data_IF_964143826739
#
_entry.id   IF_964143826739
#
_cell.length_a   1.000
_cell.length_b   1.000
_cell.length_c   1.000
_cell.angle_alpha   90.00
_cell.angle_beta   90.00
_cell.angle_gamma   90.00
#
_symmetry.space_group_name_H-M   'P 1'
#
loop_
_entity.id
_entity.type
_entity.pdbx_description
1 polymer ?
#
# COMPACT_ATOMS: atom_id res chain seq x y z
N UNK A 1 -12.16 29.11 -0.77
CA UNK A 1 -12.99 28.46 -1.42
C UNK A 1 -11.71 27.14 -1.02
N UNK A 2 -12.33 25.96 -0.93
CA UNK A 2 -11.31 24.95 -0.57
C UNK A 2 -11.42 24.13 -2.02
N UNK A 3 -9.71 23.46 -2.31
CA UNK A 3 -9.27 23.04 -3.00
C UNK A 3 -10.06 21.90 -3.77
N UNK A 4 -10.00 21.28 -4.88
CA UNK A 4 -10.89 20.34 -5.10
C UNK A 4 -10.10 18.66 -5.13
N UNK A 5 -10.75 17.86 -4.50
CA UNK A 5 -9.72 16.36 -4.38
C UNK A 5 -10.61 15.65 -5.18
N UNK A 6 -10.07 14.61 -5.70
CA UNK A 6 -10.37 13.63 -6.59
C UNK A 6 -9.76 12.21 -5.90
N UNK A 7 -11.08 11.60 -5.28
CA UNK A 7 -11.02 10.09 -4.99
C UNK A 7 -11.11 9.10 -6.36
N UNK A 8 -9.49 8.06 -6.05
CA UNK A 8 -9.62 7.19 -7.20
C UNK A 8 -10.53 6.07 -6.47
N UNK A 9 -11.39 4.97 -6.99
CA UNK A 9 -11.57 4.26 -6.36
C UNK A 9 -11.71 2.60 -7.69
N UNK A 10 -10.95 2.03 -7.69
CA UNK A 10 -10.84 1.13 -8.34
C UNK A 10 -11.66 -0.20 -7.96
N UNK A 11 -12.43 -0.77 -8.88
CA UNK A 11 -13.78 -1.80 -8.29
C UNK A 11 -13.76 -2.61 -9.25
N UNK A 12 -13.43 -3.97 -8.69
CA UNK A 12 -13.69 -5.41 -9.09
C UNK A 12 -14.21 -6.49 -8.10
N UNK A 13 -15.14 -7.35 -8.51
CA UNK A 13 -16.09 -7.83 -7.88
C UNK A 13 -16.31 -7.65 -5.99
N UNK A 14 -16.74 -6.52 -5.33
CA UNK A 14 -16.64 -5.69 -4.48
C UNK A 14 -18.19 -5.91 -3.88
N UNK A 15 -19.20 -6.07 -4.46
CA UNK A 15 -20.86 -6.09 -4.59
C UNK A 15 -20.94 -5.96 -3.08
N UNK A 16 -20.27 -6.74 -2.31
CA UNK A 16 -20.87 -6.66 -0.85
C UNK A 16 -19.84 -5.49 0.03
N UNK A 17 -18.84 -4.98 -0.24
CA UNK A 17 -18.22 -3.82 0.79
C UNK A 17 -18.35 -2.95 0.11
N UNK A 18 -18.50 -2.41 -1.56
CA UNK A 18 -18.59 -1.03 -2.07
C UNK A 18 -19.63 -0.19 -1.07
N UNK A 19 -20.78 -0.69 -0.50
CA UNK A 19 -21.84 0.39 -0.03
C UNK A 19 -20.75 0.70 1.43
N UNK A 20 -20.78 0.18 1.67
CA UNK A 20 -20.11 0.74 3.15
C UNK A 20 -18.82 1.74 2.64
N UNK A 21 -17.57 1.61 1.50
CA UNK A 21 -16.92 2.16 1.00
C UNK A 21 -17.43 3.37 0.69
N UNK A 22 -18.62 3.36 -0.26
CA UNK A 22 -19.11 4.39 -0.58
C UNK A 22 -19.66 5.37 0.17
N UNK A 23 -20.93 4.74 1.15
CA UNK A 23 -20.78 5.49 2.35
C UNK A 23 -19.91 6.45 3.22
N UNK A 24 -18.93 5.50 3.10
CA UNK A 24 -17.49 6.53 4.14
C UNK A 24 -17.72 7.86 3.40
N UNK A 25 -16.91 7.72 2.15
CA UNK A 25 -16.68 8.54 1.04
C UNK A 25 -17.45 9.89 1.16
N UNK A 26 -19.06 9.37 0.98
CA UNK A 26 -19.65 10.79 0.34
C UNK A 26 -20.60 11.30 1.53
N UNK A 27 -20.24 10.50 3.06
CA UNK A 27 -20.18 11.16 4.47
C UNK A 27 -18.58 12.22 4.83
N UNK A 28 -17.71 12.11 4.08
CA UNK A 28 -16.81 13.13 4.38
C UNK A 28 -17.32 14.80 5.08
N UNK A 29 -16.43 15.08 5.61
CA UNK A 29 -16.50 16.59 5.80
C UNK A 29 -16.12 17.53 5.19
N UNK A 30 -15.02 17.39 4.41
CA UNK A 30 -14.71 17.63 3.39
C UNK A 30 -15.56 17.05 1.79
N UNK A 31 -16.28 18.57 1.98
CA UNK A 31 -17.48 18.28 0.39
C UNK A 31 -17.30 18.17 -1.04
N UNK A 32 -15.86 19.14 -1.15
CA UNK A 32 -15.21 19.41 -2.86
C UNK A 32 -14.44 18.27 -3.24
N UNK A 33 -15.36 17.02 -3.64
CA UNK A 33 -14.78 16.50 -3.82
C UNK A 33 -15.41 15.83 -5.46
N UNK A 34 -14.20 15.17 -6.10
CA UNK A 34 -14.43 14.83 -7.43
C UNK A 34 -14.19 12.65 -6.81
N UNK A 35 -15.51 12.12 -7.65
CA UNK A 35 -15.16 10.50 -6.83
C UNK A 35 -15.10 9.70 -8.13
N UNK A 36 -14.36 9.22 -8.82
CA UNK A 36 -14.09 8.17 -9.77
C UNK A 36 -14.53 7.06 -9.06
N UNK A 37 -15.38 6.24 -10.23
CA UNK A 37 -15.39 5.36 -9.42
C UNK A 37 -15.01 3.96 -10.81
N UNK A 38 -14.15 3.53 -10.94
CA UNK A 38 -13.75 2.80 -11.69
C UNK A 38 -13.81 1.27 -11.92
N UNK A 39 -14.62 0.59 -12.32
CA UNK A 39 -15.18 -1.15 -13.07
C UNK A 39 -14.34 -1.43 -14.07
N UNK A 40 -13.90 -2.13 -12.96
CA UNK A 40 -12.61 -3.51 -14.07
C UNK A 40 -13.03 -3.97 -14.71
N UNK A 41 -14.32 -4.38 -14.95
CA UNK A 41 -14.83 -5.49 -15.63
C UNK A 41 -15.44 -6.49 -14.31
N UNK A 42 -16.02 -5.82 -13.74
CA UNK A 42 -16.63 -6.80 -12.44
C UNK A 42 -18.22 -7.83 -13.45
N UNK A 43 -18.08 -8.88 -12.76
CA UNK A 43 -19.45 -9.72 -13.02
C UNK A 43 -19.94 -10.47 -12.01
N UNK A 44 -19.77 -9.43 -10.44
CA UNK A 44 -21.00 -9.60 -9.46
C UNK A 44 -21.97 -8.06 -9.74
N UNK A 45 -22.65 -7.66 -8.63
CA UNK A 45 -23.45 -6.66 -8.74
C UNK A 45 -22.78 -5.31 -8.73
N UNK A 46 -21.18 -5.10 -8.23
CA UNK A 46 -20.39 -4.63 -7.69
C UNK A 46 -20.93 -2.65 -9.15
N UNK A 47 -21.16 -3.03 -10.24
CA UNK A 47 -21.15 -1.94 -11.82
C UNK A 47 -22.87 -1.56 -10.78
N UNK A 48 -23.73 -2.23 -10.75
CA UNK A 48 -25.03 -2.06 -10.08
C UNK A 48 -24.65 -0.95 -8.68
N UNK A 49 -23.92 -1.40 -8.09
CA UNK A 49 -24.04 -0.52 -7.43
C UNK A 49 -23.58 0.74 -7.14
N UNK A 50 -22.45 0.78 -7.93
CA UNK A 50 -21.63 2.22 -8.44
C UNK A 50 -22.75 2.69 -9.27
N UNK A 51 -23.10 2.77 -10.01
CA UNK A 51 -24.59 3.47 -10.79
C UNK A 51 -25.45 3.90 -9.99
N UNK A 52 -26.38 3.03 -8.57
CA UNK A 52 -27.07 3.06 -8.12
C UNK A 52 -26.61 4.46 -7.37
N UNK A 53 -25.42 4.70 -6.53
CA UNK A 53 -24.40 5.60 -6.08
C UNK A 53 -24.61 6.84 -6.60
N UNK A 54 -24.12 6.88 -8.01
CA UNK A 54 -24.08 8.09 -8.91
C UNK A 54 -25.55 8.51 -9.32
N UNK A 55 -25.93 7.95 -8.88
CA UNK A 55 -27.71 8.66 -8.98
C UNK A 55 -28.13 9.10 -7.95
N UNK A 56 -27.56 9.48 -6.77
CA UNK A 56 -27.66 10.07 -5.58
C UNK A 56 -26.38 11.18 -4.94
N UNK A 57 -25.40 10.64 -5.63
CA UNK A 57 -24.35 11.66 -5.27
C UNK A 57 -23.96 12.19 -6.89
N UNK A 58 -24.42 13.29 -6.71
CA UNK A 58 -23.64 14.01 -8.48
C UNK A 58 -21.86 13.95 -8.57
N UNK A 59 -21.53 13.91 -7.08
CA UNK A 59 -19.82 13.91 -7.44
C UNK A 59 -19.19 13.09 -7.78
N UNK A 60 -20.07 11.77 -8.07
CA UNK A 60 -19.51 10.44 -8.42
C UNK A 60 -19.71 10.29 -10.02
N UNK A 61 -18.90 9.95 -10.32
CA UNK A 61 -18.67 9.66 -11.83
C UNK A 61 -17.92 8.09 -12.09
N UNK A 62 -19.06 7.47 -12.68
CA UNK A 62 -18.26 5.79 -12.84
C UNK A 62 -18.25 5.84 -14.02
N UNK A 63 -16.79 4.85 -14.19
CA UNK A 63 -16.26 4.65 -15.63
C UNK A 63 -15.88 3.14 -15.93
N UNK A 64 -16.76 2.44 -16.69
CA UNK A 64 -16.42 0.92 -17.03
C UNK A 64 -15.50 0.41 -17.99
N UNK A 65 -14.92 -0.71 -17.87
CA UNK A 65 -13.25 -1.51 -18.73
C UNK A 65 -13.40 -2.51 -18.37
N UNK A 66 -13.08 -3.00 -19.49
CA UNK A 66 -12.52 -4.41 -19.50
C UNK A 66 -11.20 -4.47 -18.54
N UNK A 67 -11.64 -5.81 -17.64
CA UNK A 67 -10.73 -6.00 -16.47
C UNK A 67 -8.81 -5.85 -17.49
N UNK A 68 -8.58 -5.31 -16.82
CA UNK A 68 -6.69 -4.79 -17.00
C UNK A 68 -5.91 -4.82 -15.74
N UNK A 69 -6.49 -5.19 -14.58
CA UNK A 69 -5.91 -4.67 -13.32
C UNK A 69 -5.81 -3.72 -12.57
N UNK A 70 -5.51 -3.24 -11.46
CA UNK A 70 -5.55 -2.25 -10.12
C UNK A 70 -4.60 -1.70 -10.70
N UNK A 71 -3.19 -1.46 -11.18
CA UNK A 71 -2.21 -0.55 -11.74
C UNK A 71 -3.10 -0.24 -12.93
N UNK A 72 -3.55 -0.35 -13.78
CA UNK A 72 -4.24 0.18 -14.84
C UNK A 72 -5.51 0.95 -14.97
N UNK A 73 -5.98 0.41 -13.64
CA UNK A 73 -7.29 1.15 -13.32
C UNK A 73 -7.28 2.30 -12.49
N UNK A 74 -5.75 2.24 -11.66
CA UNK A 74 -5.88 3.03 -10.88
C UNK A 74 -4.86 4.70 -12.14
N UNK A 75 -4.10 3.92 -12.77
CA UNK A 75 -3.29 4.91 -13.89
C UNK A 75 -4.50 6.07 -14.59
N UNK A 76 -5.83 4.97 -15.43
CA UNK A 76 -7.03 5.83 -15.72
C UNK A 76 -7.46 6.98 -14.92
N UNK A 77 -7.17 6.58 -13.22
CA UNK A 77 -7.66 7.69 -12.46
C UNK A 77 -6.62 8.44 -12.17
N UNK A 78 -5.81 8.70 -12.39
CA UNK A 78 -5.00 9.75 -12.51
C UNK A 78 -5.33 10.68 -13.55
N UNK A 79 -5.16 10.30 -14.93
CA UNK A 79 -5.51 10.38 -15.82
C UNK A 79 -6.93 11.81 -16.24
N UNK A 80 -7.99 11.04 -15.28
CA UNK A 80 -9.12 11.57 -15.50
C UNK A 80 -9.37 12.45 -14.24
N UNK A 81 -8.42 12.57 -12.59
CA UNK A 81 -8.31 13.42 -12.18
C UNK A 81 -8.23 14.72 -12.11
N UNK A 82 -9.19 15.35 -12.34
CA UNK A 82 -9.32 16.95 -12.22
C UNK A 82 -9.18 17.75 -11.07
N UNK A 83 -8.63 17.36 -9.63
CA UNK A 83 -8.12 18.20 -8.22
C UNK A 83 -7.13 18.60 -8.15
N UNK A 84 -6.63 19.10 -7.51
CA UNK A 84 -5.35 19.67 -6.95
C UNK A 84 -4.75 18.58 -6.11
N UNK A 85 -5.47 17.92 -5.50
CA UNK A 85 -4.96 16.72 -5.07
C UNK A 85 -5.58 15.16 -5.46
N UNK A 86 -4.94 14.01 -4.98
CA UNK A 86 -5.22 12.70 -5.34
C UNK A 86 -4.94 11.67 -4.47
N UNK A 87 -6.35 11.24 -4.15
CA UNK A 87 -6.18 9.96 -3.21
C UNK A 87 -6.81 8.75 -3.49
N UNK A 88 -6.27 7.34 -3.48
CA UNK A 88 -6.72 6.23 -3.97
C UNK A 88 -7.36 5.63 -2.89
N UNK A 89 -8.31 4.76 -3.25
CA UNK A 89 -8.85 4.06 -1.94
C UNK A 89 -9.43 2.86 -2.94
N UNK A 90 -9.19 1.68 -1.95
CA UNK A 90 -9.39 0.24 -2.44
C UNK A 90 -10.89 0.00 -2.10
N UNK A 91 -11.82 -0.28 -2.99
CA UNK A 91 -13.70 -0.36 -2.67
C UNK A 91 -13.84 -1.39 -1.79
N UNK A 92 -13.13 -2.04 -0.79
CA UNK A 92 -13.43 -3.05 0.31
C UNK A 92 -13.14 -2.28 1.45
N UNK A 93 -12.64 -1.33 2.03
CA UNK A 93 -12.03 -0.33 2.67
C UNK A 93 -12.89 0.65 2.82
N UNK A 94 -12.94 1.38 4.24
CA UNK A 94 -13.56 2.37 4.39
C UNK A 94 -12.98 3.40 5.54
N UNK A 95 -12.96 5.03 5.26
CA UNK A 95 -12.26 5.78 6.09
C UNK A 95 -12.97 6.53 7.02
N UNK A 96 -12.82 7.27 8.34
CA UNK A 96 -12.95 7.99 9.49
C UNK A 96 -13.43 9.32 8.80
N UNK A 97 -14.69 9.99 9.34
CA UNK A 97 -15.66 11.16 8.72
C UNK A 97 -14.34 11.84 8.06
N UNK A 98 -13.99 12.52 9.28
CA UNK A 98 -12.45 13.82 9.07
C UNK A 98 -10.89 13.35 8.19
N UNK A 99 -11.18 11.60 7.77
CA UNK A 99 -10.04 11.80 7.17
C UNK A 99 -9.27 13.06 5.94
N UNK A 100 -10.12 13.19 4.93
CA UNK A 100 -9.82 13.83 3.93
C UNK A 100 -9.61 15.34 4.42
N UNK A 101 -10.55 16.13 5.29
CA UNK A 101 -10.21 17.09 5.99
C UNK A 101 -9.12 17.50 6.85
N UNK A 102 -8.90 16.77 7.82
CA UNK A 102 -7.51 16.67 8.20
C UNK A 102 -6.04 16.28 7.04
N UNK A 103 -6.10 15.26 6.69
CA UNK A 103 -5.06 15.50 5.64
C UNK A 103 -4.88 16.46 4.51
N UNK A 104 -6.55 17.30 3.97
CA UNK A 104 -6.30 18.67 3.28
C UNK A 104 -5.29 19.67 4.07
N UNK A 105 -5.85 20.09 5.41
CA UNK A 105 -5.15 20.54 6.23
C UNK A 105 -3.57 20.78 6.63
N UNK A 106 -3.77 19.46 6.82
CA UNK A 106 -2.31 19.09 6.85
C UNK A 106 -1.41 19.24 5.50
N UNK A 107 -1.65 19.07 4.69
CA UNK A 107 -0.86 19.11 3.06
C UNK A 107 -0.75 21.22 3.31
N UNK A 108 -1.82 21.33 3.24
CA UNK A 108 -1.39 23.24 2.84
C UNK A 108 -0.66 23.79 3.91
N UNK A 109 -1.15 23.29 5.47
CA UNK A 109 -0.14 23.78 6.61
C UNK A 109 1.65 23.99 6.07
N UNK A 110 1.68 22.46 6.00
CA UNK A 110 2.94 22.47 5.61
C UNK A 110 3.69 22.82 4.29
N UNK A 111 2.70 22.56 3.05
CA UNK A 111 3.01 22.65 1.75
C UNK A 111 3.72 21.62 1.39
N UNK A 112 2.63 20.97 1.85
CA UNK A 112 3.29 18.79 1.46
C UNK A 112 2.97 18.06 0.27
N UNK A 113 3.92 17.77 -0.41
CA UNK A 113 3.50 17.06 -1.69
C UNK A 113 2.58 16.51 -1.24
N UNK A 114 2.98 15.46 -0.40
CA UNK A 114 1.76 14.21 0.31
C UNK A 114 1.96 14.06 1.63
N UNK A 115 0.34 14.38 2.06
CA UNK A 115 -0.15 14.21 3.19
C UNK A 115 -0.47 12.58 3.77
N UNK A 116 0.00 12.17 4.99
CA UNK A 116 -0.03 10.89 5.05
C UNK A 116 -0.86 10.46 6.24
N UNK A 117 -1.73 9.69 6.74
CA UNK A 117 -2.00 9.18 7.53
C UNK A 117 -1.93 7.45 7.92
N UNK A 118 -2.41 6.78 9.42
CA UNK A 118 -1.88 5.63 9.57
C UNK A 118 -3.24 4.97 8.83
N UNK A 119 -3.06 3.60 8.95
CA UNK A 119 -4.05 2.41 8.87
C UNK A 119 -4.65 1.44 9.72
N UNK A 120 -5.79 0.83 10.17
CA UNK A 120 -6.32 -0.17 11.07
C UNK A 120 -6.90 -1.14 10.24
N UNK A 121 -6.58 -2.49 10.72
CA UNK A 121 -6.62 -3.62 10.10
C UNK A 121 -7.95 -3.90 10.74
N UNK A 122 -9.29 -4.42 9.94
CA UNK A 122 -10.01 -4.86 10.65
C UNK A 122 -10.84 -6.16 9.79
N UNK A 123 -11.47 -6.87 10.91
CA UNK A 123 -11.70 -8.09 10.40
C UNK A 123 -13.60 -7.86 9.98
N UNK A 124 -14.07 -7.16 10.42
CA UNK A 124 -16.02 -7.02 10.08
C UNK A 124 -15.88 -5.43 9.79
N UNK A 125 -17.43 -5.15 8.77
CA UNK A 125 -17.51 -4.31 8.67
C UNK A 125 -18.16 -3.23 9.76
N UNK A 126 -18.04 -3.65 11.32
CA UNK A 126 -18.54 -2.84 12.38
C UNK A 126 -17.53 -2.70 12.49
N UNK A 127 -17.58 -0.82 13.41
CA UNK A 127 -16.72 -0.17 14.03
C UNK A 127 -15.98 -1.17 14.99
N UNK A 128 -15.33 -1.30 15.47
CA UNK A 128 -14.50 -2.30 16.76
C UNK A 128 -13.85 -0.73 17.80
N UNK A 129 -14.21 -0.36 18.46
CA UNK A 129 -14.29 0.72 19.00
C UNK A 129 -12.79 0.84 19.79
N UNK A 130 -12.25 -0.01 19.41
CA UNK A 130 -10.63 -0.44 20.01
C UNK A 130 -9.70 0.99 20.00
N UNK A 131 -9.74 1.85 19.06
CA UNK A 131 -8.65 3.26 19.07
C UNK A 131 -8.74 3.94 20.80
N UNK A 132 -7.81 2.97 21.22
CA UNK A 132 -7.54 4.07 22.74
C UNK A 132 -7.06 5.50 22.66
N UNK A 133 -6.48 5.84 21.33
CA UNK A 133 -5.56 7.15 20.90
C UNK A 133 -6.20 8.02 20.40
N UNK A 134 -6.92 8.82 21.20
CA UNK A 134 -7.36 10.41 20.68
C UNK A 134 -6.86 11.46 20.01
N UNK A 135 -4.97 10.97 20.57
CA UNK A 135 -3.87 11.81 19.94
C UNK A 135 -3.69 11.54 18.59
N UNK A 136 -3.47 12.89 17.98
CA UNK A 136 -3.15 12.95 16.43
C UNK A 136 -1.82 13.49 16.56
N UNK A 137 -0.92 12.93 16.73
CA UNK A 137 0.95 13.71 16.32
C UNK A 137 0.92 14.04 15.02
N UNK A 138 1.62 14.93 14.59
CA UNK A 138 2.25 15.06 13.49
C UNK A 138 3.53 14.98 13.27
N UNK A 139 3.88 14.10 12.35
CA UNK A 139 5.69 14.23 12.11
C UNK A 139 5.65 15.31 10.57
N UNK A 140 6.51 15.97 10.57
CA UNK A 140 6.66 17.07 10.19
C UNK A 140 7.88 16.27 8.94
N UNK A 141 8.21 16.45 7.80
CA UNK A 141 9.44 15.63 7.34
C UNK A 141 10.43 16.82 6.56
N UNK A 142 11.01 17.36 7.58
CA UNK A 142 12.26 18.25 7.19
C UNK A 142 12.90 18.81 6.29
N UNK A 143 13.37 17.41 5.36
CA UNK A 143 13.68 17.36 4.07
C UNK A 143 13.27 15.65 3.28
N UNK A 144 13.36 15.95 2.14
CA UNK A 144 13.30 14.66 1.17
C UNK A 144 13.64 13.53 1.55
N UNK A 145 14.78 13.01 2.60
CA UNK A 145 14.79 11.79 3.49
C UNK A 145 13.95 11.43 4.33
N UNK A 146 13.88 12.37 5.15
CA UNK A 146 12.82 12.28 6.22
C UNK A 146 11.26 12.11 5.46
N UNK A 147 11.10 12.97 4.76
CA UNK A 147 9.76 13.12 4.12
C UNK A 147 9.85 11.60 3.28
N UNK A 148 10.61 11.04 1.96
CA UNK A 148 10.10 9.88 1.84
C UNK A 148 10.26 8.90 2.82
N UNK A 149 11.12 8.63 4.00
CA UNK A 149 10.84 7.99 5.12
C UNK A 149 9.45 7.81 5.79
N UNK A 150 8.76 8.94 5.67
CA UNK A 150 7.21 8.94 6.31
C UNK A 150 6.32 8.40 5.36
N UNK A 151 6.61 9.03 3.87
CA UNK A 151 5.39 8.37 2.95
C UNK A 151 5.86 6.55 2.51
N UNK A 152 7.04 6.23 3.12
CA UNK A 152 7.46 4.77 2.49
C UNK A 152 6.95 3.85 4.06
N UNK A 153 6.73 4.54 5.18
CA UNK A 153 6.85 3.76 6.47
C UNK A 153 4.78 3.23 6.26
N UNK A 154 4.20 4.13 5.61
CA UNK A 154 2.59 4.04 5.16
C UNK A 154 2.28 3.01 4.39
N UNK A 155 1.89 1.90 4.33
CA UNK A 155 2.31 0.84 3.08
C UNK A 155 0.96 1.08 2.15
N UNK A 156 0.75 0.98 0.80
CA UNK A 156 -0.06 1.02 -0.45
C UNK A 156 0.26 2.54 -0.83
N UNK A 157 -0.68 2.69 -1.74
CA UNK A 157 -1.14 4.05 -2.33
C UNK A 157 -2.20 4.61 -1.49
N UNK A 158 -3.01 4.69 -1.04
CA UNK A 158 -4.11 4.46 0.34
C UNK A 158 -3.30 5.12 1.10
N UNK A 159 -4.26 5.99 2.18
CA UNK A 159 -3.69 6.88 3.41
C UNK A 159 -2.86 7.79 2.81
N UNK A 160 -3.13 7.86 1.99
CA UNK A 160 -2.47 9.22 1.15
C UNK A 160 -2.99 10.53 0.17
N UNK A 161 -3.06 11.37 0.54
CA UNK A 161 -3.22 12.76 -0.50
C UNK A 161 -2.28 13.25 -1.22
N UNK A 162 -2.09 12.72 -2.17
CA UNK A 162 -0.63 13.54 -3.34
C UNK A 162 -1.46 14.84 -3.68
N UNK A 163 -0.50 15.58 -4.10
CA UNK A 163 -0.24 16.90 -5.19
C UNK A 163 -1.02 16.33 -6.22
N UNK A 164 -1.28 16.55 -6.98
CA UNK A 164 -1.98 16.13 -8.77
C UNK A 164 -0.53 16.27 -9.75
N UNK A 165 0.11 17.50 -9.68
CA UNK A 165 1.20 17.72 -10.50
C UNK A 165 2.30 16.85 -9.97
N UNK A 166 2.49 16.27 -9.04
CA UNK A 166 3.90 15.06 -8.33
C UNK A 166 3.16 13.87 -9.18
N UNK A 167 2.08 13.25 -9.14
CA UNK A 167 2.17 12.40 -10.00
C UNK A 167 1.68 12.16 -11.09
N UNK A 168 1.30 13.25 -11.68
CA UNK A 168 0.16 13.21 -13.01
C UNK A 168 1.09 12.15 -14.82
N UNK A 169 2.65 12.38 -14.50
CA UNK A 169 3.90 11.34 -14.77
C UNK A 169 4.14 10.16 -14.47
N UNK A 170 3.71 9.83 -13.11
CA UNK A 170 4.23 8.73 -12.72
C UNK A 170 2.61 7.66 -12.53
N UNK A 171 3.10 6.33 -13.28
CA UNK A 171 2.13 5.44 -13.12
C UNK A 171 2.86 3.93 -12.44
N UNK A 172 1.42 3.75 -11.89
CA UNK A 172 1.67 1.87 -11.38
C UNK A 172 1.77 1.00 -12.41
N UNK A 173 2.84 0.62 -12.30
CA UNK A 173 3.70 -0.46 -13.20
C UNK A 173 3.09 -1.70 -12.80
N UNK A 174 2.94 -2.80 -13.89
CA UNK A 174 1.98 -4.05 -14.20
C UNK A 174 2.79 -5.08 -13.44
N UNK A 175 2.94 -4.81 -12.29
CA UNK A 175 3.48 -5.83 -11.09
C UNK A 175 1.97 -6.29 -10.45
N UNK A 176 2.07 -8.03 -10.06
CA UNK A 176 1.31 -8.57 -9.64
C UNK A 176 1.28 -8.06 -7.94
N UNK A 177 2.25 -7.60 -7.44
CA UNK A 177 2.58 -7.17 -6.50
C UNK A 177 3.67 -6.51 -6.11
N UNK A 178 3.50 -5.23 -4.59
CA UNK A 178 4.52 -4.24 -4.80
C UNK A 178 4.61 -3.66 -5.69
N UNK A 179 3.47 -3.39 -6.70
CA UNK A 179 3.32 -2.15 -7.93
C UNK A 179 2.91 -0.64 -7.05
N UNK A 180 2.18 -1.10 -5.80
CA UNK A 180 2.26 0.42 -5.00
C UNK A 180 3.42 0.68 -4.34
N UNK A 181 4.28 -0.05 -3.98
CA UNK A 181 5.69 0.17 -2.92
C UNK A 181 6.14 0.65 -4.31
N UNK A 182 6.39 0.27 -5.39
CA UNK A 182 7.47 1.10 -6.44
C UNK A 182 6.35 2.08 -7.10
N UNK A 183 5.47 2.48 -7.45
CA UNK A 183 4.70 3.82 -7.11
C UNK A 183 5.02 4.71 -6.10
N UNK A 184 5.13 4.24 -5.11
CA UNK A 184 5.62 5.39 -4.30
C UNK A 184 7.04 5.93 -4.01
N UNK A 185 7.66 4.83 -4.11
CA UNK A 185 8.96 4.65 -4.54
C UNK A 185 9.30 5.46 -5.41
N UNK A 186 8.91 5.59 -7.19
CA UNK A 186 8.82 6.82 -7.95
C UNK A 186 8.82 7.86 -7.85
N UNK A 187 7.48 8.50 -7.08
CA UNK A 187 7.09 9.35 -6.00
C UNK A 187 8.36 10.07 -5.19
N UNK A 188 8.89 9.30 -4.36
CA UNK A 188 9.73 9.81 -3.62
C UNK A 188 11.36 10.39 -4.44
N UNK A 189 11.27 9.61 -5.55
CA UNK A 189 12.45 9.50 -6.75
C UNK A 189 11.94 10.67 -7.38
N UNK A 190 10.78 11.63 -7.95
CA UNK A 190 10.40 12.28 -8.52
C UNK A 190 11.77 13.67 -8.09
N UNK A 191 11.94 14.03 -9.27
CA UNK A 191 12.58 15.95 -8.45
C UNK A 191 11.31 16.80 -7.85
N UNK A 192 10.39 16.70 -8.21
CA UNK A 192 9.07 17.61 -7.95
C UNK A 192 8.48 16.84 -6.24
N UNK A 193 9.03 15.74 -5.83
CA UNK A 193 8.88 15.61 -4.37
C UNK A 193 9.82 16.20 -3.64
N UNK A 194 9.35 16.94 -2.52
CA UNK A 194 10.03 17.86 -1.37
C UNK A 194 10.14 17.14 -0.17
N UNK A 195 8.38 17.47 0.27
CA UNK A 195 7.77 17.38 1.34
C UNK A 195 6.68 16.32 1.35
N UNK A 196 6.75 15.30 2.32
CA UNK A 196 5.76 14.17 3.10
C UNK A 196 5.64 14.46 4.52
N UNK A 197 4.37 14.74 4.95
CA UNK A 197 3.87 14.77 6.54
C UNK A 197 2.81 13.55 7.04
N UNK A 198 3.05 13.56 8.25
CA UNK A 198 2.23 11.83 8.43
C UNK A 198 1.61 12.52 9.65
N UNK A 199 0.13 12.69 9.77
CA UNK A 199 -0.59 12.41 10.86
C UNK A 199 -0.71 11.11 11.72
N UNK A 200 -0.31 10.57 12.83
CA UNK A 200 -0.20 9.38 13.06
C UNK A 200 -1.53 9.07 14.10
N UNK A 201 -2.49 8.78 13.42
CA UNK A 201 -3.96 8.08 13.60
C UNK A 201 -4.47 7.42 12.57
N UNK A 202 -5.14 6.38 12.61
CA UNK A 202 -5.44 5.33 11.77
C UNK A 202 -6.78 5.91 11.12
N UNK A 203 -6.86 6.71 10.32
CA UNK A 203 -8.11 7.35 9.59
C UNK A 203 -8.79 6.30 8.41
N UNK A 204 -7.77 5.30 8.25
CA UNK A 204 -8.24 3.98 7.15
C UNK A 204 -8.39 2.72 7.72
N UNK A 205 -9.38 2.34 7.40
CA UNK A 205 -9.67 1.02 7.70
C UNK A 205 -9.58 -0.22 6.74
N UNK A 206 -8.95 -0.42 6.85
CA UNK A 206 -8.21 -2.06 5.81
C UNK A 206 -8.92 -2.44 6.28
N UNK A 207 -9.92 -3.68 5.40
CA UNK A 207 -10.39 -5.08 5.68
C UNK A 207 -9.71 -5.82 4.95
N UNK A 208 -9.49 -7.02 6.17
CA UNK A 208 -9.17 -8.12 5.95
C UNK A 208 -10.17 -9.61 5.80
N UNK A 209 -10.65 -9.94 5.04
CA UNK A 209 -10.99 -11.52 4.40
C UNK A 209 -10.59 -12.91 4.40
N UNK A 210 -11.68 -13.47 4.10
CA UNK A 210 -10.48 -14.91 3.40
C UNK A 210 -10.08 -14.63 2.01
N UNK A 211 -10.69 -14.06 1.00
CA UNK A 211 -10.26 -14.10 -0.03
C UNK A 211 -9.00 -12.86 -0.25
N UNK A 212 -8.93 -12.00 1.47
CA UNK A 212 -8.09 -10.85 0.94
C UNK A 212 -6.59 -11.42 -0.13
N UNK A 213 -5.50 -10.58 -1.27
CA UNK A 213 -4.32 -10.93 -1.15
C UNK A 213 -3.39 -11.23 -0.47
N UNK A 214 -3.73 -10.20 1.12
CA UNK A 214 -2.49 -11.19 2.15
C UNK A 214 -2.33 -12.30 2.19
N UNK A 215 -4.32 -12.84 2.60
CA UNK A 215 -3.63 -14.45 2.94
C UNK A 215 -3.68 -15.95 2.02
N UNK A 216 -3.23 -14.90 0.82
CA UNK A 216 -2.62 -16.07 -0.44
C UNK A 216 -1.74 -17.58 0.69
N UNK A 217 -1.72 -18.09 -0.01
CA UNK A 217 -0.43 -19.11 -0.27
C UNK A 217 1.03 -18.82 -0.78
N UNK A 218 1.84 -19.41 -0.77
CA UNK A 218 3.28 -19.07 -1.45
C UNK A 218 2.73 -19.31 -3.14
N UNK A 219 3.22 -18.51 -4.01
CA UNK A 219 3.29 -18.45 -5.39
C UNK A 219 4.02 -17.09 -6.04
N UNK A 220 4.51 -17.35 -7.08
CA UNK A 220 5.12 -16.90 -7.84
C UNK A 220 5.40 -15.49 -7.92
N UNK A 221 4.36 -15.04 -7.75
CA UNK A 221 3.95 -13.12 -6.92
C UNK A 221 5.55 -13.00 -5.94
N UNK A 222 5.73 -13.85 -5.00
CA UNK A 222 6.35 -13.12 -4.05
C UNK A 222 7.77 -13.52 -4.18
N UNK A 223 8.41 -14.03 -5.70
CA UNK A 223 9.88 -14.23 -6.19
C UNK A 223 9.72 -12.93 -7.11
N UNK A 224 8.53 -12.31 -7.74
CA UNK A 224 8.41 -10.97 -8.44
C UNK A 224 8.47 -9.85 -7.42
N UNK A 225 8.06 -9.92 -5.86
CA UNK A 225 7.99 -8.82 -4.93
C UNK A 225 9.49 -8.78 -4.85
N UNK A 226 10.34 -9.80 -5.01
CA UNK A 226 11.91 -9.55 -4.18
C UNK A 226 12.42 -8.67 -5.05
N UNK A 227 12.19 -8.88 -6.70
CA UNK A 227 12.43 -8.15 -7.79
C UNK A 227 12.22 -6.66 -7.84
N UNK A 228 11.26 -6.29 -7.29
CA UNK A 228 10.49 -4.88 -7.46
C UNK A 228 10.72 -4.31 -6.22
N UNK A 229 11.01 -4.87 -4.94
CA UNK A 229 11.32 -4.71 -3.53
C UNK A 229 13.17 -3.95 -4.21
N UNK A 230 13.96 -5.18 -4.54
CA UNK A 230 15.61 -4.64 -5.19
C UNK A 230 15.40 -3.64 -5.85
N UNK A 231 14.60 -3.40 -6.71
CA UNK A 231 14.74 -2.17 -7.56
C UNK A 231 14.43 -0.90 -6.57
N UNK A 232 13.63 -0.49 -6.05
CA UNK A 232 12.98 0.12 -5.30
C UNK A 232 14.37 0.45 -4.41
N UNK A 233 14.76 -0.58 -3.30
CA UNK A 233 15.99 -0.53 -2.36
C UNK A 233 17.12 0.17 -3.28
N UNK A 234 17.64 -0.31 -4.58
CA UNK A 234 18.39 0.33 -5.65
C UNK A 234 18.16 1.86 -5.52
N UNK A 235 16.90 1.91 -6.35
CA UNK A 235 16.63 3.74 -6.43
C UNK A 235 16.70 4.51 -5.19
N UNK A 236 16.22 4.31 -4.02
CA UNK A 236 16.02 5.09 -2.81
C UNK A 236 17.64 4.96 -1.95
N UNK A 237 18.51 4.00 -2.70
CA UNK A 237 19.88 4.30 -1.84
C UNK A 237 20.46 5.33 -2.75
N UNK A 238 20.09 5.37 -3.66
CA UNK A 238 20.88 6.41 -4.80
C UNK A 238 21.01 7.85 -3.88
N UNK A 239 19.12 7.70 -3.90
CA UNK A 239 18.87 9.01 -3.02
C UNK A 239 19.71 9.33 -1.73
N UNK A 240 19.68 8.49 -1.04
CA UNK A 240 19.99 8.28 0.39
C UNK A 240 20.64 7.30 1.06
N UNK A 241 21.67 6.74 1.52
CA UNK A 241 21.90 5.87 2.61
C UNK A 241 20.50 5.47 3.60
N UNK A 242 20.28 6.33 3.92
CA UNK A 242 19.46 5.70 5.28
C UNK A 242 17.92 5.51 4.65
N UNK A 243 17.81 5.12 3.50
CA UNK A 243 16.37 4.47 3.30
C UNK A 243 16.36 2.67 3.20
N UNK A 244 18.21 2.72 3.25
CA UNK A 244 18.45 1.30 3.90
C UNK A 244 17.84 0.70 4.86
N UNK A 245 17.34 1.57 5.97
CA UNK A 245 16.49 1.33 7.42
C UNK A 245 15.33 1.06 6.77
N UNK A 246 14.83 1.34 5.94
CA UNK A 246 13.07 0.36 5.57
C UNK A 246 13.57 -0.73 5.45
N UNK A 247 14.38 -1.34 5.59
CA UNK A 247 14.94 -2.90 5.48
C UNK A 247 13.76 -3.79 4.01
N UNK A 248 13.89 -2.87 2.88
CA UNK A 248 13.20 -3.76 2.06
C UNK A 248 13.25 -5.18 1.95
N UNK A 249 14.82 -5.06 1.63
CA UNK A 249 15.44 -6.57 0.97
C UNK A 249 14.97 -7.53 2.29
N UNK A 250 15.17 -7.08 3.36
CA UNK A 250 14.93 -7.84 4.43
C UNK A 250 13.16 -8.63 4.54
N UNK A 251 11.92 -8.01 4.63
CA UNK A 251 10.59 -8.06 4.30
C UNK A 251 10.59 -8.96 3.60
N UNK A 252 11.04 -8.79 2.16
CA UNK A 252 10.92 -9.39 0.99
C UNK A 252 11.37 -10.71 1.20
N UNK A 253 13.08 -11.07 1.92
CA UNK A 253 13.35 -12.31 2.17
C UNK A 253 12.10 -13.19 3.22
N UNK A 254 12.25 -12.04 4.18
CA UNK A 254 11.19 -13.26 5.31
C UNK A 254 9.46 -13.45 4.68
N UNK A 255 9.41 -12.54 4.46
CA UNK A 255 7.76 -13.04 3.58
C UNK A 255 7.99 -14.69 2.65
N UNK A 256 9.18 -14.49 1.70
CA UNK A 256 8.66 -15.95 1.27
C UNK A 256 9.64 -16.92 2.08
N UNK A 257 10.33 -16.63 2.90
CA UNK A 257 10.81 -17.88 3.97
C UNK A 257 9.62 -18.48 4.99
N UNK A 258 8.50 -17.51 5.35
CA UNK A 258 7.61 -17.72 6.06
C UNK A 258 6.68 -18.22 5.26
N UNK A 259 5.89 -18.06 3.85
CA UNK A 259 5.36 -18.56 3.19
C UNK A 259 5.65 -19.70 2.65
N UNK A 260 6.91 -19.52 2.50
CA UNK A 260 7.86 -21.21 2.12
C UNK A 260 7.28 -22.42 3.19
N UNK A 261 7.70 -22.09 4.16
CA UNK A 261 7.93 -22.40 5.52
C UNK A 261 6.31 -23.84 6.09
N UNK A 262 5.30 -22.76 5.85
CA UNK A 262 3.60 -22.89 5.66
C UNK A 262 3.69 -23.70 4.81
N UNK A 263 3.81 -23.99 3.69
CA UNK A 263 4.05 -25.00 2.46
C UNK A 263 3.74 -26.64 3.27
N UNK A 264 3.19 -27.61 2.62
CA UNK A 264 3.48 -29.10 2.87
C UNK A 264 4.23 -29.82 1.99
N UNK A 265 4.89 -30.94 2.77
CA UNK A 265 5.91 -31.27 2.18
C UNK A 265 6.15 -31.43 0.35
N UNK A 266 4.74 -31.77 0.02
CA UNK A 266 4.58 -32.39 -1.52
C UNK A 266 5.13 -30.63 -2.28
N UNK A 267 4.29 -29.64 -1.74
CA UNK A 267 4.26 -28.22 -2.34
C UNK A 267 5.72 -27.38 -1.91
N UNK A 268 6.42 -27.76 -0.80
CA UNK A 268 7.91 -27.20 -0.65
C UNK A 268 8.99 -27.96 -1.63
N UNK A 269 8.52 -29.56 -2.21
CA UNK A 269 9.22 -30.07 -3.73
C UNK A 269 8.97 -29.34 -4.61
N UNK A 270 7.46 -28.45 -4.98
CA UNK A 270 7.03 -28.36 -6.17
C UNK A 270 8.13 -26.66 -6.22
N UNK A 271 8.14 -25.76 -5.34
CA UNK A 271 8.56 -24.65 -5.07
C UNK A 271 10.00 -24.35 -4.76
N UNK A 272 10.65 -26.11 -5.27
CA UNK A 272 12.26 -26.09 -4.37
C UNK A 272 12.83 -25.28 -5.12
N UNK A 273 13.10 -24.87 -6.29
CA UNK A 273 13.94 -24.21 -7.05
C UNK A 273 13.59 -22.50 -7.02
N UNK A 274 12.65 -22.01 -6.25
CA UNK A 274 11.72 -20.98 -6.24
C UNK A 274 12.94 -20.39 -4.85
N UNK A 275 12.84 -21.31 -4.05
CA UNK A 275 13.26 -21.19 -2.82
C UNK A 275 14.69 -20.79 -2.52
N UNK A 276 15.61 -22.28 -3.63
CA UNK A 276 16.87 -21.71 -4.13
C UNK A 276 17.29 -20.77 -4.72
N UNK A 277 16.68 -19.62 -5.04
CA UNK A 277 16.26 -18.61 -5.55
C UNK A 277 16.34 -17.42 -4.32
N UNK A 278 15.70 -17.59 -3.92
CA UNK A 278 15.70 -17.38 -2.59
C UNK A 278 16.64 -16.81 -1.64
N UNK A 279 17.67 -18.09 -1.50
CA UNK A 279 18.36 -18.47 -0.56
C UNK A 279 19.46 -18.07 -1.00
N UNK A 280 19.58 -17.62 -2.63
CA UNK A 280 20.85 -17.21 -3.23
C UNK A 280 20.80 -15.88 -3.27
N UNK A 281 19.54 -15.14 -3.56
CA UNK A 281 19.32 -13.49 -3.38
C UNK A 281 19.62 -13.10 -1.97
N UNK A 282 19.01 -13.84 -1.23
CA UNK A 282 19.71 -13.60 0.04
C UNK A 282 20.90 -13.21 0.60
N UNK A 283 22.04 -14.33 0.01
CA UNK A 283 23.36 -14.39 0.15
C UNK A 283 24.10 -13.13 -0.70
N UNK A 284 23.29 -12.63 -2.23
CA UNK A 284 23.83 -11.74 -2.97
C UNK A 284 23.85 -10.72 -1.82
N UNK A 285 22.43 -10.18 -1.14
CA UNK A 285 22.34 -9.24 -0.92
C UNK A 285 22.87 -9.14 0.75
N UNK A 286 23.11 -9.88 1.14
CA UNK A 286 23.40 -9.70 2.62
C UNK A 286 23.83 -8.54 3.36
N UNK A 287 24.35 -7.70 2.66
CA UNK A 287 25.06 -6.04 3.08
C UNK A 287 23.57 -5.92 3.92
N UNK A 288 22.56 -5.65 2.81
CA UNK A 288 21.64 -4.95 2.89
C UNK A 288 20.91 -5.88 4.67
N UNK A 289 20.83 -6.87 4.21
CA UNK A 289 19.61 -7.74 5.52
C UNK A 289 20.73 -7.70 6.83
N UNK A 290 22.22 -6.90 6.66
CA UNK A 290 22.37 -6.73 7.72
C UNK A 290 22.87 -5.48 8.20
N UNK A 291 22.59 -4.43 7.77
CA UNK A 291 22.59 -3.03 8.26
C UNK A 291 21.32 -2.14 8.94
N UNK A 292 20.83 -3.39 8.89
CA UNK A 292 19.42 -2.81 10.35
C UNK A 292 19.84 -2.95 11.57
N UNK A 293 19.84 -1.47 12.30
CA UNK A 293 19.84 -0.89 13.64
C UNK A 293 19.09 -2.03 14.92
N UNK A 294 18.08 -2.82 14.10
CA UNK A 294 17.25 -3.79 14.88
C UNK A 294 17.99 -4.99 15.21
N UNK A 295 18.11 -5.36 16.07
CA UNK A 295 18.84 -6.81 16.40
C UNK A 295 18.25 -7.73 16.42
N UNK A 296 16.87 -7.52 16.76
CA UNK A 296 16.04 -8.86 15.96
C UNK A 296 16.01 -9.12 14.42
N UNK A 297 15.88 -7.69 13.71
CA UNK A 297 16.21 -8.58 12.65
C UNK A 297 17.38 -8.58 11.92
N UNK A 298 18.70 -8.03 12.48
CA UNK A 298 19.85 -8.26 12.07
C UNK A 298 20.48 -9.77 12.26
N UNK A 299 19.53 -10.20 13.39
CA UNK A 299 19.79 -12.04 13.91
C UNK A 299 19.28 -12.74 12.76
N UNK A 300 17.87 -12.24 12.71
CA UNK A 300 17.19 -12.84 11.43
C UNK A 300 17.72 -12.89 10.26
N UNK A 301 18.50 -11.74 9.76
CA UNK A 301 19.47 -11.46 8.51
C UNK A 301 20.28 -12.89 8.28
N UNK A 302 21.22 -12.94 9.28
CA UNK A 302 22.11 -13.49 9.73
C UNK A 302 21.74 -14.91 9.18
N UNK A 303 20.90 -15.24 9.82
CA UNK A 303 20.09 -16.78 9.57
C UNK A 303 20.07 -17.16 8.33
N UNK A 304 18.94 -15.89 7.72
CA UNK A 304 18.77 -16.46 6.57
C UNK A 304 20.20 -16.22 5.39
N UNK A 305 21.23 -15.49 5.69
CA UNK A 305 22.38 -15.61 5.03
C UNK A 305 23.17 -16.82 4.93
N UNK A 306 23.35 -17.27 6.28
CA UNK A 306 24.48 -18.31 6.57
C UNK A 306 24.31 -19.59 6.90
N UNK A 307 22.69 -19.61 7.91
CA UNK A 307 21.89 -20.86 7.97
C UNK A 307 20.59 -21.34 7.48
N UNK A 308 19.87 -20.42 6.69
CA UNK A 308 18.84 -21.06 6.02
C UNK A 308 17.95 -21.94 6.27
N UNK A 309 18.78 -23.05 6.09
CA UNK A 309 17.79 -24.21 6.54
C UNK A 309 17.35 -24.68 7.80
N UNK A 310 18.29 -24.68 8.95
CA UNK A 310 17.85 -24.09 10.07
C UNK A 310 16.88 -22.78 10.48
N UNK A 311 17.17 -21.74 9.89
CA UNK A 311 15.85 -20.62 10.46
C UNK A 311 14.46 -21.41 9.72
N UNK A 312 14.73 -21.82 8.21
CA UNK A 312 13.62 -22.50 7.82
C UNK A 312 12.91 -23.00 8.83
N UNK A 313 13.86 -24.79 9.40
CA UNK A 313 13.04 -25.31 10.40
C UNK A 313 12.70 -24.83 11.81
N UNK A 314 12.97 -23.64 12.35
CA UNK A 314 12.62 -23.01 13.60
C UNK A 314 11.26 -22.45 12.82
N UNK A 315 11.20 -21.54 12.00
CA UNK A 315 9.83 -20.89 11.26
C UNK A 315 8.38 -22.16 11.35
N UNK A 316 9.24 -23.11 10.61
CA UNK A 316 7.97 -24.67 10.47
C UNK A 316 7.71 -24.81 11.93
N UNK A 317 8.64 -25.46 12.76
CA UNK A 317 7.74 -25.73 14.15
C UNK A 317 6.88 -24.18 15.35
N UNK A 318 7.36 -23.08 14.75
CA UNK A 318 6.47 -21.99 15.18
C UNK A 318 5.00 -22.02 14.46
N UNK A 319 4.82 -22.41 13.40
CA UNK A 319 3.56 -22.45 12.97
C UNK A 319 3.20 -24.02 13.48
N UNK A 320 3.45 -24.72 13.84
CA UNK A 320 2.63 -25.85 14.46
C UNK A 320 2.46 -26.14 15.64
N UNK A 321 3.05 -25.19 16.36
CA UNK A 321 2.37 -25.06 17.84
C UNK A 321 1.75 -23.69 18.35
#
# INVERSE_FOLDING_TARGET
MNDLITIVVPVYNVEKYLPHTLESICGQTYTNLQILLIDDGSTDDSLAVCHKWARQDNRIQVYEQENQGVSRTRNKGIQLAIGKYVMFLDADDWVEADMLESLYRLAEADHADVACCLLREENQLEETDNCTTTERTIIHGKNKTESGLALLTVWGPVCKLYRKDLIENIQFEEYKVAEDLLFNTNVVCSEKFERASLIQYPFYHYMIYAGSAMKQEFQDKYLEAMRVEELCYEKLTKISPEFADINLIGCSVSRVFEKYAALSPEKKKQYKAEFKYCKKFAREHKNALLQTKDRHRKISGWLKVYIPDFYLWTLSRRMRG
#
